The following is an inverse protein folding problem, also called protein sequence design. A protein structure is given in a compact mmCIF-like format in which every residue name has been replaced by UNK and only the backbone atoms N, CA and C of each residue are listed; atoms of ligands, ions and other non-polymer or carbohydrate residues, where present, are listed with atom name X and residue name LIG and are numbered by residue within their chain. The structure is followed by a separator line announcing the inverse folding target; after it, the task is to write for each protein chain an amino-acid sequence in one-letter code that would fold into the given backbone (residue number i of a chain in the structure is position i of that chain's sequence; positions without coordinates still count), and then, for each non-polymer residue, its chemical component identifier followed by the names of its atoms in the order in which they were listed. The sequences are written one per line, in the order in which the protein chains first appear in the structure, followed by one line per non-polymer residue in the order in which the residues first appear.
data_IF_257276403584
#
_entry.id   IF_257276403584
#
_cell.length_a   1.000
_cell.length_b   1.000
_cell.length_c   1.000
_cell.angle_alpha   90.00
_cell.angle_beta   90.00
_cell.angle_gamma   90.00
#
_symmetry.space_group_name_H-M   'P 1'
#
loop_
_entity.id
_entity.type
_entity.pdbx_description
1 polymer ?
#
# COMPACT_ATOMS: atom_id res chain seq x y z
N UNK A 1 31.12 44.46 -7.69
CA UNK A 1 29.54 44.56 -6.96
C UNK A 1 29.43 46.01 -6.23
N UNK A 2 28.23 46.61 -6.54
CA UNK A 2 28.42 47.93 -6.11
C UNK A 2 27.30 48.14 -5.25
N UNK A 3 27.46 47.93 -3.35
CA UNK A 3 27.04 47.63 -2.77
C UNK A 3 27.03 48.88 -1.87
N UNK A 4 25.12 49.36 -2.01
CA UNK A 4 24.18 50.72 -1.09
C UNK A 4 24.69 50.18 0.25
N UNK A 5 24.93 50.77 1.04
CA UNK A 5 24.92 50.64 2.40
C UNK A 5 25.06 51.69 3.31
N UNK A 6 24.69 51.85 4.66
CA UNK A 6 24.71 53.09 5.47
C UNK A 6 25.84 53.36 5.64
N UNK A 7 26.13 55.14 5.91
CA UNK A 7 27.41 55.39 5.63
C UNK A 7 27.71 56.71 7.05
N UNK A 8 28.85 56.84 7.72
CA UNK A 8 28.68 57.46 9.22
C UNK A 8 28.59 59.03 9.13
N UNK A 9 28.83 59.46 7.75
CA UNK A 9 28.59 61.18 7.59
C UNK A 9 26.51 61.24 7.80
N UNK A 10 26.46 61.91 8.64
CA UNK A 10 25.04 62.41 8.73
C UNK A 10 24.00 63.48 7.72
N UNK A 11 25.35 63.42 7.15
CA UNK A 11 24.60 64.24 5.66
C UNK A 11 24.15 63.20 4.76
N UNK A 12 24.55 61.40 4.23
CA UNK A 12 23.93 60.97 3.22
C UNK A 12 23.79 59.81 4.11
N UNK A 13 22.35 59.38 4.41
CA UNK A 13 22.56 58.25 5.15
C UNK A 13 22.21 56.84 4.20
N UNK A 14 23.04 56.44 3.28
CA UNK A 14 23.53 55.82 1.91
C UNK A 14 24.74 56.29 1.25
N UNK A 15 25.98 55.34 1.19
CA UNK A 15 26.80 55.16 0.08
C UNK A 15 27.23 53.79 -0.81
N UNK A 16 27.62 54.02 -1.65
CA UNK A 16 28.14 52.93 -3.06
C UNK A 16 29.48 52.54 -2.52
N UNK A 17 29.76 51.07 -2.23
CA UNK A 17 31.16 51.07 -1.50
C UNK A 17 31.12 49.65 -2.67
N UNK A 18 32.02 49.16 -2.60
CA UNK A 18 32.58 47.68 -3.64
C UNK A 18 34.24 47.15 -3.11
N UNK A 19 34.05 46.10 -2.50
CA UNK A 19 35.11 45.07 -2.26
C UNK A 19 34.80 43.53 -1.01
N UNK A 20 35.65 43.16 -1.11
CA UNK A 20 35.38 42.04 -0.03
C UNK A 20 34.94 42.33 1.22
N UNK A 21 35.55 43.61 1.65
CA UNK A 21 34.70 44.10 3.15
C UNK A 21 33.31 43.96 3.08
N UNK A 22 32.65 43.99 1.87
CA UNK A 22 31.06 44.69 1.63
C UNK A 22 30.71 42.91 1.31
N UNK A 23 31.47 41.73 0.92
CA UNK A 23 30.48 40.84 0.89
C UNK A 23 30.62 40.06 1.85
N UNK A 24 31.79 40.49 3.02
CA UNK A 24 31.97 38.98 4.18
C UNK A 24 30.66 39.36 4.93
N UNK A 25 30.04 40.54 5.11
CA UNK A 25 28.53 41.24 6.02
C UNK A 25 27.61 40.50 4.96
N UNK A 26 27.46 40.29 3.87
CA UNK A 26 26.36 39.42 3.09
C UNK A 26 26.36 37.92 3.70
N UNK A 27 27.59 37.09 3.72
CA UNK A 27 27.86 36.09 4.24
C UNK A 27 28.00 36.00 5.83
N UNK A 28 28.25 36.68 6.22
CA UNK A 28 27.84 36.64 7.87
C UNK A 28 26.33 36.54 8.26
N UNK A 29 25.61 37.84 7.35
CA UNK A 29 24.03 37.53 6.96
C UNK A 29 23.42 36.04 6.63
N UNK A 30 23.62 35.71 5.83
CA UNK A 30 23.40 34.03 5.41
C UNK A 30 23.24 33.08 6.57
N UNK A 31 24.70 33.53 7.26
CA UNK A 31 25.11 32.14 8.16
C UNK A 31 24.77 32.70 9.13
N UNK A 32 23.80 33.75 9.70
CA UNK A 32 22.97 33.89 10.74
C UNK A 32 21.21 33.48 10.57
N UNK A 33 21.09 33.40 9.29
CA UNK A 33 19.88 33.28 8.90
C UNK A 33 19.84 31.19 8.73
N UNK A 34 20.74 31.14 8.05
CA UNK A 34 21.16 29.02 8.54
C UNK A 34 21.33 28.92 9.90
N UNK A 35 21.63 29.44 10.60
CA UNK A 35 21.59 29.18 12.15
C UNK A 35 20.36 28.98 12.34
N UNK A 36 19.39 30.31 12.36
CA UNK A 36 18.14 30.37 12.80
C UNK A 36 17.13 29.28 12.23
N UNK A 37 17.52 29.22 10.97
CA UNK A 37 16.51 28.06 9.86
C UNK A 37 17.15 26.41 10.53
N UNK A 38 18.16 26.43 10.93
CA UNK A 38 18.89 25.22 10.96
C UNK A 38 19.34 25.41 12.66
N UNK A 39 18.85 25.44 13.64
CA UNK A 39 19.31 25.55 15.38
C UNK A 39 20.09 24.31 15.74
N UNK A 40 19.89 23.09 15.66
CA UNK A 40 20.42 21.55 15.31
C UNK A 40 21.61 21.36 14.37
N UNK A 41 22.49 22.04 13.98
CA UNK A 41 23.71 21.92 12.61
C UNK A 41 24.66 22.86 13.44
N UNK A 42 25.63 22.02 13.48
CA UNK A 42 27.09 22.36 13.83
C UNK A 42 27.36 23.75 13.05
N UNK A 43 28.62 24.58 13.56
CA UNK A 43 28.78 25.52 12.72
C UNK A 43 29.76 25.03 11.46
N UNK A 44 30.17 23.73 11.26
CA UNK A 44 30.73 23.01 10.15
C UNK A 44 29.57 23.26 9.22
N UNK A 45 28.71 22.13 9.70
CA UNK A 45 27.50 21.58 8.72
C UNK A 45 27.05 22.79 8.40
N UNK A 46 26.60 23.99 8.55
CA UNK A 46 26.25 25.20 8.55
C UNK A 46 26.82 25.66 6.59
N UNK A 47 28.29 26.13 7.28
CA UNK A 47 29.53 26.02 6.25
C UNK A 47 29.53 25.53 5.00
N UNK A 48 29.46 24.12 5.44
CA UNK A 48 29.32 22.88 4.20
C UNK A 48 28.14 22.79 3.85
N UNK A 49 27.43 23.62 3.87
CA UNK A 49 25.65 23.26 3.02
C UNK A 49 26.10 24.65 1.99
N UNK A 50 26.35 25.39 3.00
CA UNK A 50 26.76 27.00 2.15
C UNK A 50 27.35 27.06 0.61
N UNK A 51 28.42 26.11 0.85
CA UNK A 51 29.33 25.56 0.06
C UNK A 51 28.96 24.53 -0.94
N UNK A 52 28.30 23.36 -0.64
CA UNK A 52 27.55 22.81 -1.37
C UNK A 52 26.20 22.91 -2.09
N UNK A 53 25.92 23.95 -1.74
CA UNK A 53 24.59 24.80 -2.31
C UNK A 53 25.17 26.21 -3.56
N UNK A 54 26.41 27.07 -3.24
CA UNK A 54 26.79 27.77 -3.95
C UNK A 54 26.64 27.53 -5.44
N UNK A 55 26.13 28.30 -6.41
CA UNK A 55 26.38 28.72 -7.34
C UNK A 55 27.72 29.05 -8.48
N UNK A 56 27.86 28.06 -9.19
CA UNK A 56 29.40 28.62 -10.21
C UNK A 56 28.39 28.81 -11.43
N UNK A 57 27.30 28.98 -11.78
CA UNK A 57 27.11 29.40 -13.19
C UNK A 57 27.00 31.58 -12.89
N UNK A 58 27.11 31.83 -14.17
CA UNK A 58 27.13 32.91 -14.72
C UNK A 58 28.28 33.89 -14.29
N UNK A 59 29.49 33.35 -13.11
CA UNK A 59 30.45 33.66 -12.86
C UNK A 59 31.63 33.81 -13.45
N UNK A 60 32.07 35.19 -13.77
CA UNK A 60 33.22 35.63 -14.42
C UNK A 60 34.04 36.39 -13.89
N UNK A 61 35.47 36.29 -14.21
CA UNK A 61 36.77 37.01 -13.28
C UNK A 61 36.51 38.16 -13.74
N UNK A 62 36.97 39.26 -13.24
CA UNK A 62 37.66 40.58 -13.15
C UNK A 62 37.83 40.64 -15.11
N UNK A 63 38.75 39.82 -15.92
CA UNK A 63 39.47 39.58 -16.93
C UNK A 63 38.35 39.17 -18.01
N UNK A 64 37.46 38.23 -17.43
CA UNK A 64 36.03 37.73 -18.18
C UNK A 64 36.45 36.05 -18.73
N UNK A 65 37.42 35.53 -17.62
CA UNK A 65 37.69 34.06 -17.59
C UNK A 65 35.98 33.41 -16.72
N UNK A 66 35.44 32.82 -17.42
CA UNK A 66 35.10 31.35 -16.90
C UNK A 66 35.19 31.36 -15.29
N UNK A 67 34.12 30.65 -14.54
CA UNK A 67 34.52 30.73 -13.10
C UNK A 67 35.99 29.50 -12.54
N UNK A 68 36.20 29.92 -11.82
CA UNK A 68 37.68 29.37 -11.53
C UNK A 68 37.68 29.17 -9.83
N UNK A 69 37.45 28.44 -9.11
CA UNK A 69 37.62 28.27 -7.71
C UNK A 69 38.77 28.47 -7.36
N UNK A 70 39.92 28.84 -7.71
CA UNK A 70 41.12 30.15 -6.91
C UNK A 70 40.47 31.03 -6.81
N UNK A 71 39.62 31.64 -6.93
CA UNK A 71 38.94 33.30 -7.20
C UNK A 71 37.50 33.29 -6.57
N UNK A 72 36.63 32.18 -7.17
CA UNK A 72 35.18 32.37 -6.57
C UNK A 72 35.18 31.01 -5.44
N UNK A 73 35.73 30.55 -4.73
CA UNK A 73 35.58 29.46 -4.00
C UNK A 73 34.73 28.28 -3.99
N UNK A 74 33.67 28.28 -3.74
CA UNK A 74 32.67 27.24 -4.01
C UNK A 74 31.37 27.91 -5.01
N UNK A 75 31.50 29.08 -5.28
CA UNK A 75 30.39 29.97 -6.05
C UNK A 75 29.98 31.35 -5.64
N UNK A 76 28.99 31.64 -6.37
CA UNK A 76 28.12 32.43 -4.79
C UNK A 76 27.50 32.01 -4.26
N UNK A 77 26.72 32.66 -3.17
CA UNK A 77 26.22 32.26 -1.96
C UNK A 77 25.13 32.17 -2.79
N UNK A 78 23.91 31.00 -2.59
CA UNK A 78 22.58 30.81 -2.81
C UNK A 78 22.17 30.11 -1.63
N UNK A 79 21.68 31.49 -1.03
CA UNK A 79 20.45 30.90 0.13
C UNK A 79 19.13 30.51 0.33
N UNK A 80 18.70 30.97 -1.18
CA UNK A 80 17.40 29.71 -1.17
C UNK A 80 17.72 28.46 -1.11
N UNK A 81 18.68 28.39 -2.34
CA UNK A 81 19.11 26.83 -1.96
C UNK A 81 19.67 25.95 -1.08
N UNK A 82 20.20 27.06 -0.16
CA UNK A 82 20.87 26.97 1.58
C UNK A 82 19.56 26.33 1.83
N UNK A 83 18.51 26.93 2.23
CA UNK A 83 17.18 26.55 2.97
C UNK A 83 16.65 25.49 2.22
N UNK A 84 16.83 24.54 1.38
CA UNK A 84 16.11 23.59 0.82
C UNK A 84 16.36 21.90 1.46
N UNK A 85 16.02 20.98 1.44
CA UNK A 85 16.49 19.99 1.50
C UNK A 85 17.94 20.06 0.05
N UNK A 86 19.11 19.75 0.62
CA UNK A 86 20.25 19.47 -0.47
C UNK A 86 20.10 17.49 -1.06
N UNK A 87 19.80 17.29 -0.50
CA UNK A 87 19.75 15.20 -0.58
C UNK A 87 18.29 14.83 -0.59
N UNK A 88 18.12 13.58 -0.24
CA UNK A 88 17.09 13.16 0.29
C UNK A 88 16.53 13.44 1.60
N UNK A 89 15.43 13.93 1.96
CA UNK A 89 15.01 13.92 3.35
C UNK A 89 14.38 11.96 3.70
N UNK A 90 15.01 11.78 4.82
CA UNK A 90 14.79 10.93 5.27
C UNK A 90 13.68 10.78 6.78
N UNK A 91 13.40 9.73 6.63
CA UNK A 91 12.54 9.33 8.24
C UNK A 91 13.74 8.42 9.11
N UNK A 92 13.87 9.12 10.18
CA UNK A 92 14.98 8.09 11.29
C UNK A 92 13.77 6.58 11.90
N UNK A 93 14.24 5.70 11.76
CA UNK A 93 13.80 4.73 12.72
C UNK A 93 13.87 5.13 13.69
N UNK A 94 13.13 4.64 15.20
CA UNK A 94 13.49 4.69 16.39
C UNK A 94 15.14 3.87 16.94
N UNK A 95 15.61 5.04 17.06
CA UNK A 95 17.03 4.90 17.38
C UNK A 95 18.02 6.30 17.69
N UNK A 96 17.95 6.34 19.07
CA UNK A 96 18.20 7.68 19.75
C UNK A 96 19.78 8.43 19.31
N UNK A 97 20.35 8.27 18.06
CA UNK A 97 21.25 9.40 17.64
C UNK A 97 21.50 8.92 16.26
N UNK A 98 21.67 10.28 15.43
CA UNK A 98 21.57 10.44 14.24
C UNK A 98 23.32 10.34 14.00
N UNK A 99 23.61 10.59 14.78
CA UNK A 99 25.21 10.84 14.33
C UNK A 99 26.10 9.53 14.94
N UNK A 100 25.18 8.14 14.90
CA UNK A 100 25.74 7.01 14.54
C UNK A 100 26.20 6.51 13.13
N UNK A 101 27.10 6.78 12.48
CA UNK A 101 27.68 6.81 11.10
C UNK A 101 29.43 5.81 11.58
N UNK A 102 29.54 4.46 10.74
CA UNK A 102 30.38 3.84 11.03
C UNK A 102 30.75 2.60 12.52
N UNK A 103 30.44 1.91 11.87
CA UNK A 103 31.05 0.43 12.84
C UNK A 103 30.36 -0.18 13.75
N UNK A 104 28.55 -0.04 14.08
CA UNK A 104 28.00 -1.38 14.83
C UNK A 104 26.82 -1.23 14.36
N UNK A 105 25.96 -2.48 14.11
CA UNK A 105 24.82 -2.56 13.53
C UNK A 105 23.70 -2.70 14.00
N UNK A 106 23.73 -1.43 14.75
CA UNK A 106 22.19 -1.05 15.91
C UNK A 106 21.85 0.69 15.20
N UNK A 107 22.72 1.13 14.00
CA UNK A 107 22.65 2.17 13.17
C UNK A 107 20.80 2.29 12.83
N UNK A 108 20.24 3.91 13.16
CA UNK A 108 19.31 4.52 12.89
C UNK A 108 19.08 4.15 10.83
N UNK A 109 18.16 3.37 10.25
CA UNK A 109 18.15 3.20 9.08
C UNK A 109 17.10 4.42 8.97
N UNK A 110 17.92 5.47 7.88
CA UNK A 110 17.21 5.83 7.21
C UNK A 110 16.22 5.47 6.09
N UNK A 111 15.12 6.19 6.22
CA UNK A 111 13.72 5.71 5.03
C UNK A 111 13.77 6.85 4.17
N UNK A 112 14.34 6.92 3.04
CA UNK A 112 13.54 7.90 1.75
C UNK A 112 11.74 8.12 1.88
N UNK A 113 11.82 9.75 1.95
CA UNK A 113 9.99 10.03 2.06
C UNK A 113 9.31 9.41 1.21
N UNK A 114 9.94 9.65 -0.33
CA UNK A 114 9.30 9.22 -1.48
C UNK A 114 8.84 7.67 -1.50
N UNK A 115 9.52 6.88 -0.87
CA UNK A 115 9.69 5.47 -0.80
C UNK A 115 8.62 5.02 0.79
N UNK A 116 8.20 5.79 0.97
CA UNK A 116 8.00 5.61 3.01
C UNK A 116 6.36 5.77 2.85
N UNK A 117 5.71 4.97 2.22
CA UNK A 117 4.11 5.21 2.29
C UNK A 117 2.97 4.12 2.36
N UNK A 118 2.33 4.42 3.66
CA UNK A 118 1.44 3.64 4.11
C UNK A 118 -0.07 3.36 3.27
N UNK A 119 -0.22 1.97 2.74
CA UNK A 119 -1.87 2.43 1.55
C UNK A 119 -2.56 1.21 2.55
N UNK A 120 -3.27 1.87 3.24
CA UNK A 120 -4.84 0.86 3.47
C UNK A 120 -5.65 0.75 2.89
N UNK A 121 -5.50 -0.83 2.78
CA UNK A 121 -6.74 -0.97 2.37
C UNK A 121 -8.44 -0.71 2.22
N UNK A 122 -9.43 -0.85 1.64
CA UNK A 122 -11.13 -0.67 1.66
C UNK A 122 -11.47 -1.25 2.98
N UNK A 123 -10.74 -2.17 3.81
CA UNK A 123 -11.22 -2.65 4.92
C UNK A 123 -11.61 -1.53 6.33
N UNK A 124 -10.93 -0.44 6.22
CA UNK A 124 -10.18 0.08 6.97
C UNK A 124 -10.90 1.34 6.77
N UNK A 125 -11.82 1.40 6.29
CA UNK A 125 -12.31 3.12 5.89
C UNK A 125 -13.77 2.90 4.98
N UNK A 126 -14.75 3.67 4.63
CA UNK A 126 -15.51 3.63 4.03
C UNK A 126 -15.38 4.10 2.37
N UNK A 127 -16.09 3.56 1.27
CA UNK A 127 -15.78 4.12 -0.32
C UNK A 127 -17.38 4.87 -0.33
N UNK A 128 -16.76 6.31 -0.51
CA UNK A 128 -17.38 7.52 -0.56
C UNK A 128 -17.59 7.43 -2.08
N UNK A 129 -18.84 7.52 -2.90
CA UNK A 129 -19.04 8.05 -4.16
C UNK A 129 -18.92 9.56 -4.44
N UNK A 130 -17.77 10.18 -5.07
CA UNK A 130 -17.69 11.09 -5.34
C UNK A 130 -17.92 11.57 -6.82
N UNK A 131 -18.45 12.29 -7.22
CA UNK A 131 -18.36 12.42 -8.61
C UNK A 131 -18.27 11.24 -9.89
N UNK A 132 -19.35 10.69 -8.99
CA UNK A 132 -19.43 8.95 -10.17
C UNK A 132 -17.45 8.54 -9.75
N UNK A 133 -17.08 8.33 -8.97
CA UNK A 133 -15.97 7.74 -8.48
C UNK A 133 -16.03 7.19 -6.54
N UNK A 134 -15.42 6.54 -6.56
CA UNK A 134 -15.75 5.68 -5.76
C UNK A 134 -14.09 6.14 -4.49
N UNK A 135 -14.12 7.32 -3.75
CA UNK A 135 -13.09 7.71 -3.55
C UNK A 135 -12.98 7.18 -1.98
N UNK A 136 -11.78 6.74 -1.75
CA UNK A 136 -11.57 6.32 -0.63
C UNK A 136 -11.73 7.49 0.67
N UNK A 137 -12.40 7.34 1.13
CA UNK A 137 -12.84 8.51 2.58
C UNK A 137 -12.43 7.62 3.63
N UNK A 138 -11.33 7.58 3.81
CA UNK A 138 -10.58 7.47 4.94
C UNK A 138 -10.44 8.89 5.80
N UNK A 139 -11.02 9.17 7.01
CA UNK A 139 -10.89 9.90 8.00
C UNK A 139 -9.88 9.33 8.62
N UNK A 140 -9.44 7.86 8.93
CA UNK A 140 -8.39 7.89 9.21
C UNK A 140 -7.30 8.34 9.07
N UNK A 141 -7.06 8.85 7.51
CA UNK A 141 -6.33 9.65 7.21
C UNK A 141 -6.42 11.60 7.76
N UNK A 142 -7.69 11.66 8.13
CA UNK A 142 -7.80 13.17 8.72
C UNK A 142 -7.21 12.79 10.20
N UNK A 143 -7.23 11.61 10.91
CA UNK A 143 -6.79 11.20 11.98
C UNK A 143 -4.97 11.71 12.36
N UNK A 144 -4.30 11.59 10.76
CA UNK A 144 -3.04 12.04 10.88
C UNK A 144 -2.36 13.39 10.72
N UNK A 145 -2.97 14.20 11.49
CA UNK A 145 -3.37 15.44 11.00
C UNK A 145 -1.64 16.21 11.65
N UNK A 146 -0.82 15.30 12.62
CA UNK A 146 0.31 15.65 13.24
C UNK A 146 1.29 15.74 12.65
N UNK A 147 2.82 17.08 12.53
CA UNK A 147 3.61 17.27 12.03
C UNK A 147 4.97 15.80 12.07
N UNK A 148 5.55 15.48 11.84
CA UNK A 148 6.96 15.26 12.04
C UNK A 148 7.76 15.32 11.26
N UNK A 149 9.04 15.19 11.96
CA UNK A 149 10.28 15.92 11.68
C UNK A 149 11.19 14.53 10.88
N UNK A 150 11.53 14.97 9.58
CA UNK A 150 12.56 14.38 8.60
C UNK A 150 13.72 14.76 8.58
N UNK A 151 14.64 14.29 8.04
CA UNK A 151 16.35 14.44 8.09
C UNK A 151 16.73 14.33 6.96
N UNK A 152 17.74 16.00 6.47
CA UNK A 152 18.42 15.73 4.89
C UNK A 152 19.86 14.70 5.43
N UNK A 153 19.45 13.64 4.12
CA UNK A 153 20.92 12.66 4.65
C UNK A 153 22.21 13.66 4.52
N UNK A 154 21.87 14.48 3.81
CA UNK A 154 23.42 15.46 3.87
C UNK A 154 24.38 15.91 4.85
N UNK A 155 23.14 16.15 5.94
CA UNK A 155 23.89 17.15 7.15
C UNK A 155 23.20 16.84 8.31
N UNK A 156 21.70 16.20 8.13
CA UNK A 156 20.74 16.43 9.37
C UNK A 156 20.03 16.69 9.53
N UNK A 157 20.24 18.02 8.30
CA UNK A 157 19.14 19.41 9.28
C UNK A 157 17.46 18.97 9.07
N UNK A 158 16.95 19.62 10.10
CA UNK A 158 15.45 18.76 10.46
C UNK A 158 14.56 19.93 9.57
N UNK A 159 13.91 18.86 9.03
CA UNK A 159 12.58 19.32 7.82
C UNK A 159 11.14 18.76 8.84
N UNK A 160 10.08 19.53 8.46
CA UNK A 160 8.49 19.41 9.35
C UNK A 160 8.12 19.03 7.95
N UNK A 161 7.19 17.89 7.74
CA UNK A 161 6.49 17.48 7.25
C UNK A 161 4.89 17.12 7.90
N UNK A 162 3.80 16.76 6.80
CA UNK A 162 2.92 16.37 7.45
C UNK A 162 2.74 14.96 7.72
N UNK A 163 2.32 14.14 8.57
CA UNK A 163 2.57 12.57 8.76
C UNK A 163 1.68 12.11 7.91
N UNK A 164 0.27 12.77 7.29
CA UNK A 164 -0.47 12.26 6.48
C UNK A 164 -0.22 12.22 5.09
N UNK A 165 1.11 13.20 4.72
CA UNK A 165 1.90 12.75 3.38
C UNK A 165 2.46 11.48 3.23
N UNK A 166 2.67 10.49 4.32
CA UNK A 166 3.49 9.17 4.13
C UNK A 166 1.86 8.00 4.16
N UNK A 167 0.77 8.84 3.91
CA UNK A 167 -0.44 8.22 3.85
C UNK A 167 -0.77 7.79 2.05
N UNK A 168 -1.10 7.04 1.27
CA UNK A 168 -1.72 6.88 0.07
C UNK A 168 -3.01 6.60 0.36
N UNK A 169 -4.00 7.84 -0.24
CA UNK A 169 -5.27 7.33 0.28
C UNK A 169 -5.58 7.35 -1.35
N UNK A 170 -4.79 6.61 -2.22
CA UNK A 170 -4.73 6.34 -3.05
C UNK A 170 -6.13 5.56 -3.58
N UNK A 171 -6.90 6.45 -4.72
CA UNK A 171 -8.15 5.36 -5.33
C UNK A 171 -8.31 4.50 -5.69
N UNK A 172 -9.55 3.41 -5.05
CA UNK A 172 -9.61 2.34 -5.35
C UNK A 172 -10.26 2.79 -7.18
N UNK A 173 -9.25 2.71 -7.80
CA UNK A 173 -9.73 2.06 -9.49
C UNK A 173 -10.57 0.76 -9.75
N UNK A 174 -12.02 0.71 -9.64
CA UNK A 174 -12.31 -0.28 -9.64
C UNK A 174 -13.08 -0.12 -11.16
N UNK A 175 -12.80 1.38 -11.59
CA UNK A 175 -13.38 1.87 -13.07
C UNK A 175 -12.60 0.84 -14.16
N UNK A 176 -11.65 0.37 -14.26
CA UNK A 176 -11.18 -0.15 -15.33
C UNK A 176 -11.88 -1.90 -15.72
N UNK A 177 -12.75 -2.25 -14.56
CA UNK A 177 -13.32 -3.36 -14.44
C UNK A 177 -14.92 -3.08 -14.60
N UNK A 178 -15.52 -2.41 -14.00
CA UNK A 178 -16.81 -1.44 -14.32
C UNK A 178 -16.78 -1.16 -16.23
N UNK A 179 -15.64 -0.69 -16.40
CA UNK A 179 -15.78 -0.12 -18.13
C UNK A 179 -15.85 -1.71 -18.96
N UNK A 180 -14.85 -2.57 -18.21
CA UNK A 180 -14.41 -3.67 -18.88
C UNK A 180 -15.95 -4.81 -18.55
N UNK A 181 -16.44 -5.11 -17.79
CA UNK A 181 -17.58 -5.85 -17.02
C UNK A 181 -19.36 -4.85 -18.03
N UNK A 182 -19.20 -3.78 -18.15
CA UNK A 182 -20.29 -3.09 -18.74
C UNK A 182 -20.29 -3.19 -20.55
N UNK A 183 -18.94 -3.40 -21.04
CA UNK A 183 -18.63 -3.06 -22.56
C UNK A 183 -18.07 -4.45 -23.25
N UNK A 184 -17.49 -5.77 -23.26
CA UNK A 184 -16.84 -6.53 -23.55
C UNK A 184 -16.85 -7.84 -22.99
N UNK A 185 -17.83 -8.76 -23.64
CA UNK A 185 -17.26 -10.70 -23.79
C UNK A 185 -16.23 -11.30 -23.20
N UNK A 186 -16.45 -11.40 -22.02
CA UNK A 186 -15.41 -12.67 -21.03
C UNK A 186 -16.25 -13.65 -21.74
N UNK A 187 -15.35 -14.53 -22.33
CA UNK A 187 -15.97 -15.61 -22.87
C UNK A 187 -15.02 -16.49 -21.98
N UNK A 188 -15.81 -17.54 -20.99
CA UNK A 188 -15.58 -18.41 -20.41
C UNK A 188 -15.04 -20.29 -21.61
N UNK A 189 -13.88 -20.97 -21.31
CA UNK A 189 -13.76 -21.73 -22.49
C UNK A 189 -13.48 -22.96 -21.80
N UNK A 190 -13.68 -24.27 -21.89
CA UNK A 190 -13.37 -25.39 -21.37
C UNK A 190 -12.61 -26.52 -22.16
N UNK A 191 -12.22 -26.90 -22.08
CA UNK A 191 -11.38 -28.15 -23.28
C UNK A 191 -10.91 -29.36 -22.08
N UNK A 192 -11.74 -30.48 -22.66
CA UNK A 192 -11.33 -31.67 -22.13
C UNK A 192 -10.33 -32.44 -22.48
N UNK A 193 -9.15 -32.78 -21.44
CA UNK A 193 -8.11 -33.58 -21.86
C UNK A 193 -8.42 -35.07 -21.62
N UNK A 194 -9.41 -35.50 -21.04
CA UNK A 194 -9.89 -36.62 -20.99
C UNK A 194 -11.42 -36.50 -20.16
N UNK A 195 -11.90 -37.80 -19.53
CA UNK A 195 -13.18 -37.91 -19.03
C UNK A 195 -13.02 -37.69 -17.68
N UNK A 196 -12.28 -37.37 -17.36
CA UNK A 196 -11.96 -37.17 -15.91
C UNK A 196 -11.14 -35.66 -15.77
N UNK A 197 -10.69 -35.30 -16.82
CA UNK A 197 -9.51 -34.70 -16.75
C UNK A 197 -9.88 -33.31 -17.33
N UNK A 198 -10.15 -32.22 -16.92
CA UNK A 198 -10.43 -30.72 -18.09
C UNK A 198 -9.99 -29.56 -17.76
N UNK A 199 -9.40 -28.29 -18.60
CA UNK A 199 -9.19 -26.93 -18.22
C UNK A 199 -9.95 -26.23 -18.55
N UNK A 200 -10.56 -25.17 -17.55
CA UNK A 200 -10.84 -23.97 -17.61
C UNK A 200 -10.66 -22.80 -17.86
N UNK A 201 -10.45 -21.39 -18.79
CA UNK A 201 -9.93 -20.53 -18.62
C UNK A 201 -10.77 -19.26 -19.31
N UNK A 202 -10.18 -18.32 -18.87
CA UNK A 202 -10.43 -17.22 -19.68
C UNK A 202 -9.45 -16.58 -20.68
N UNK A 203 -9.17 -16.52 -21.66
CA UNK A 203 -8.33 -15.35 -22.73
C UNK A 203 -7.98 -14.42 -21.73
N UNK A 204 -6.62 -13.47 -22.51
CA UNK A 204 -6.39 -11.96 -22.26
C UNK A 204 -6.67 -11.71 -23.54
N UNK A 205 -8.18 -10.66 -23.84
CA UNK A 205 -8.38 -9.83 -25.01
C UNK A 205 -7.53 -8.69 -25.05
N UNK A 206 -6.84 -8.36 -24.08
CA UNK A 206 -6.30 -7.19 -24.26
C UNK A 206 -5.10 -6.97 -25.38
N UNK A 207 -4.51 -8.24 -26.31
CA UNK A 207 -3.52 -8.62 -27.21
C UNK A 207 -4.06 -7.50 -28.61
N UNK A 208 -4.92 -6.51 -28.37
CA UNK A 208 -5.29 -5.81 -29.62
C UNK A 208 -4.71 -4.59 -29.70
N UNK A 209 -3.45 -4.46 -28.89
CA UNK A 209 -2.98 -2.86 -29.75
C UNK A 209 -1.74 -3.24 -30.50
N UNK A 210 -1.45 -3.25 -31.69
CA UNK A 210 -0.89 -3.11 -32.92
C UNK A 210 -0.02 -2.23 -32.11
N UNK A 211 1.37 -1.74 -32.04
CA UNK A 211 2.86 -1.64 -32.00
C UNK A 211 3.34 -1.10 -30.51
N UNK A 212 4.29 -1.74 -30.13
CA UNK A 212 5.88 -1.68 -29.21
C UNK A 212 6.13 -2.30 -27.83
N UNK A 213 7.18 -3.12 -27.94
CA UNK A 213 7.66 -3.97 -27.32
C UNK A 213 7.12 -5.22 -26.74
N UNK A 214 7.69 -6.78 -27.59
CA UNK A 214 7.01 -7.78 -27.02
C UNK A 214 8.01 -7.85 -25.71
N UNK A 215 7.23 -7.64 -24.49
CA UNK A 215 8.07 -7.98 -23.18
C UNK A 215 7.31 -9.74 -22.98
N UNK A 216 8.34 -10.27 -22.76
CA UNK A 216 8.04 -11.66 -22.44
C UNK A 216 7.33 -12.40 -21.21
N UNK A 217 6.93 -11.49 -21.07
CA UNK A 217 5.68 -11.47 -19.51
C UNK A 217 4.11 -11.30 -19.81
N UNK A 218 3.70 -11.25 -21.16
CA UNK A 218 2.09 -11.28 -21.49
C UNK A 218 1.37 -12.77 -21.22
N UNK A 219 0.76 -12.78 -20.25
CA UNK A 219 -0.13 -13.86 -19.46
C UNK A 219 -1.13 -14.10 -20.85
N UNK A 220 -1.45 -14.84 -21.26
CA UNK A 220 -2.49 -15.13 -22.09
C UNK A 220 -3.68 -15.64 -21.46
N UNK A 221 -3.74 -15.85 -20.32
CA UNK A 221 -4.62 -16.24 -19.87
C UNK A 221 -4.96 -14.95 -18.71
N UNK A 222 -6.28 -14.50 -18.21
CA UNK A 222 -6.71 -13.81 -16.88
C UNK A 222 -6.90 -14.72 -15.91
N UNK A 223 -7.29 -16.42 -16.11
CA UNK A 223 -7.64 -17.45 -14.93
C UNK A 223 -7.29 -18.61 -16.23
N UNK A 224 -6.49 -19.55 -15.26
CA UNK A 224 -6.51 -20.93 -15.62
C UNK A 224 -6.79 -21.90 -14.60
N UNK A 225 -7.65 -22.65 -14.94
CA UNK A 225 -8.22 -24.12 -14.16
C UNK A 225 -7.73 -24.91 -14.42
N UNK A 226 -6.81 -26.33 -13.84
CA UNK A 226 -6.60 -27.86 -14.09
C UNK A 226 -7.85 -28.35 -13.22
N UNK A 227 -8.85 -29.02 -13.95
CA UNK A 227 -9.44 -29.99 -12.88
C UNK A 227 -8.85 -31.15 -12.99
N UNK A 228 -9.07 -32.14 -12.20
CA UNK A 228 -8.91 -33.99 -12.35
C UNK A 228 -10.65 -33.68 -11.27
N UNK A 229 -11.21 -34.78 -11.75
CA UNK A 229 -12.58 -35.28 -10.96
C UNK A 229 -13.05 -36.79 -10.61
N UNK A 230 -13.67 -37.41 -9.75
CA UNK A 230 -14.02 -38.55 -10.26
C UNK A 230 -14.84 -38.42 -8.77
N UNK A 231 -15.70 -39.61 -8.70
CA UNK A 231 -16.90 -39.52 -8.19
C UNK A 231 -16.89 -39.42 -6.39
N UNK A 232 -15.42 -39.49 -5.92
CA UNK A 232 -15.17 -39.36 -4.42
C UNK A 232 -14.13 -38.66 -4.60
N UNK A 233 -13.48 -37.90 -5.37
CA UNK A 233 -12.76 -36.30 -4.69
C UNK A 233 -12.66 -35.71 -6.55
N UNK A 234 -12.52 -34.78 -6.24
CA UNK A 234 -11.77 -33.45 -7.16
C UNK A 234 -10.76 -32.82 -6.57
N UNK A 235 -9.48 -32.85 -7.29
CA UNK A 235 -8.46 -31.85 -7.76
C UNK A 235 -8.44 -31.03 -8.56
N UNK A 236 -8.20 -29.45 -8.37
CA UNK A 236 -8.20 -28.67 -8.85
C UNK A 236 -6.79 -27.64 -8.34
N UNK A 237 -6.28 -27.30 -9.44
CA UNK A 237 -5.26 -26.38 -9.62
C UNK A 237 -5.69 -25.03 -10.18
N UNK A 238 -5.61 -23.96 -9.75
CA UNK A 238 -6.24 -22.53 -10.00
C UNK A 238 -4.52 -21.33 -10.18
N UNK A 239 -4.71 -20.91 -11.11
CA UNK A 239 -3.85 -19.86 -11.64
C UNK A 239 -4.83 -18.43 -12.13
N UNK A 240 -5.04 -17.37 -11.22
CA UNK A 240 -5.66 -16.04 -11.19
C UNK A 240 -4.89 -14.66 -11.12
N UNK A 241 -4.73 -14.15 -12.29
CA UNK A 241 -3.79 -12.86 -12.35
C UNK A 241 -4.28 -11.76 -11.13
N UNK A 242 -6.25 -11.82 -11.39
CA UNK A 242 -6.62 -11.05 -10.11
C UNK A 242 -7.90 -11.87 -9.25
N UNK A 243 -7.90 -11.29 -8.08
CA UNK A 243 -9.15 -11.93 -7.07
C UNK A 243 -10.25 -11.79 -8.25
N UNK A 244 -10.55 -10.91 -9.14
CA UNK A 244 -12.03 -11.13 -10.11
C UNK A 244 -11.98 -12.28 -10.45
N UNK A 245 -10.63 -12.68 -11.14
CA UNK A 245 -10.47 -13.58 -12.36
C UNK A 245 -10.37 -14.85 -11.51
N UNK A 246 -10.20 -15.07 -10.31
CA UNK A 246 -10.43 -16.43 -9.91
C UNK A 246 -11.63 -17.10 -9.51
N UNK A 247 -12.64 -16.63 -9.71
CA UNK A 247 -13.87 -17.62 -9.02
C UNK A 247 -14.89 -17.73 -10.34
N UNK A 248 -14.60 -17.47 -11.94
CA UNK A 248 -15.78 -17.63 -12.63
C UNK A 248 -15.74 -19.00 -13.25
N UNK A 249 -15.72 -19.97 -12.20
CA UNK A 249 -15.71 -21.36 -12.84
C UNK A 249 -16.34 -21.98 -11.82
N UNK A 250 -17.37 -21.50 -10.38
CA UNK A 250 -18.17 -21.99 -9.79
C UNK A 250 -19.44 -21.88 -10.29
N UNK A 251 -20.35 -23.61 -10.51
CA UNK A 251 -21.03 -24.01 -10.73
C UNK A 251 -22.37 -22.81 -10.96
N UNK A 252 -22.57 -22.07 -12.18
CA UNK A 252 -23.59 -21.66 -12.55
C UNK A 252 -24.66 -20.77 -11.39
N UNK A 253 -24.08 -20.03 -10.18
CA UNK A 253 -25.07 -19.77 -9.33
C UNK A 253 -24.76 -18.28 -9.84
N UNK A 254 -25.28 -18.06 -11.56
CA UNK A 254 -25.86 -16.61 -11.64
C UNK A 254 -24.73 -15.56 -12.13
N UNK A 255 -24.37 -15.39 -13.40
CA UNK A 255 -23.99 -14.53 -14.33
C UNK A 255 -23.59 -12.77 -13.77
N UNK A 256 -23.04 -12.70 -13.11
CA UNK A 256 -22.29 -11.37 -11.93
C UNK A 256 -21.26 -11.29 -11.46
N UNK A 257 -20.09 -11.05 -11.60
CA UNK A 257 -19.06 -11.28 -10.69
C UNK A 257 -19.28 -10.25 -9.55
N UNK A 258 -20.00 -9.41 -9.21
CA UNK A 258 -20.37 -8.98 -8.19
C UNK A 258 -20.94 -9.67 -6.87
N UNK A 259 -21.62 -10.53 -7.71
CA UNK A 259 -22.16 -11.47 -6.74
C UNK A 259 -21.84 -12.75 -6.07
N UNK A 260 -20.63 -12.90 -6.80
CA UNK A 260 -19.49 -13.94 -6.67
C UNK A 260 -18.83 -13.49 -5.45
N UNK A 261 -18.15 -12.47 -5.81
CA UNK A 261 -17.54 -11.51 -4.65
C UNK A 261 -17.87 -11.70 -3.32
N UNK A 262 -19.43 -11.56 -3.15
CA UNK A 262 -20.29 -10.99 -1.90
C UNK A 262 -20.34 -12.37 -1.00
N UNK A 263 -19.89 -13.78 -1.96
CA UNK A 263 -20.45 -15.05 -1.38
C UNK A 263 -19.07 -15.42 -0.91
N UNK A 264 -17.80 -15.45 -1.21
CA UNK A 264 -16.70 -15.94 -1.04
C UNK A 264 -15.68 -15.98 -0.05
N UNK A 265 -14.81 -16.28 0.51
CA UNK A 265 -13.77 -16.36 1.36
C UNK A 265 -12.77 -14.97 0.97
N UNK A 266 -13.30 -14.00 1.58
CA UNK A 266 -12.67 -12.74 1.43
C UNK A 266 -10.95 -12.61 1.22
N UNK A 267 -10.41 -13.97 2.12
CA UNK A 267 -8.93 -13.62 2.06
C UNK A 267 -8.15 -14.85 0.87
N UNK A 268 -8.89 -15.28 -0.28
CA UNK A 268 -8.32 -15.70 -1.40
C UNK A 268 -7.92 -14.65 -2.44
N UNK A 269 -6.89 -15.04 -2.75
CA UNK A 269 -6.29 -14.08 -4.02
C UNK A 269 -6.61 -12.54 -3.50
N UNK A 270 -6.26 -12.36 -2.13
CA UNK A 270 -6.58 -10.95 -1.68
C UNK A 270 -5.89 -10.01 -2.08
N UNK A 271 -4.44 -10.25 -2.77
CA UNK A 271 -3.15 -9.49 -2.80
C UNK A 271 -2.66 -9.55 -4.35
N UNK A 272 -3.57 -10.17 -5.22
CA UNK A 272 -2.93 -10.50 -6.90
C UNK A 272 -3.03 -11.40 -7.05
N UNK A 273 -1.70 -11.51 -8.25
CA UNK A 273 -1.48 -13.12 -8.56
C UNK A 273 -1.69 -13.81 -7.91
N UNK A 274 -2.30 -15.04 -8.00
CA UNK A 274 -2.71 -16.73 -7.39
C UNK A 274 -2.03 -17.64 -8.06
N UNK A 275 -1.64 -18.68 -7.30
CA UNK A 275 -1.87 -19.99 -7.39
C UNK A 275 -2.55 -21.05 -6.32
N UNK A 276 -3.04 -21.67 -6.82
CA UNK A 276 -4.23 -22.59 -5.61
C UNK A 276 -4.30 -24.00 -5.78
N UNK A 277 -4.46 -24.90 -4.78
CA UNK A 277 -4.79 -26.01 -5.43
C UNK A 277 -5.82 -26.74 -3.79
N UNK A 278 -6.76 -26.54 -4.66
CA UNK A 278 -8.32 -27.55 -4.02
C UNK A 278 -8.73 -28.39 -4.17
N UNK A 279 -8.45 -29.62 -2.64
CA UNK A 279 -8.85 -30.99 -2.98
C UNK A 279 -9.93 -31.03 -2.26
N UNK A 280 -10.97 -31.75 -2.71
CA UNK A 280 -12.65 -31.91 -2.70
C UNK A 280 -12.25 -33.43 -2.37
N UNK A 281 -12.66 -34.02 -0.90
CA UNK A 281 -12.99 -35.60 -0.67
C UNK A 281 -14.46 -35.15 -0.19
N UNK A 282 -15.87 -36.40 -1.03
CA UNK A 282 -16.42 -36.56 -0.62
C UNK A 282 -16.61 -38.18 0.82
N UNK A 283 -16.78 -37.81 1.80
CA UNK A 283 -16.40 -38.71 3.05
C UNK A 283 -18.27 -39.22 2.73
N UNK A 284 -19.57 -38.76 2.38
CA UNK A 284 -20.75 -39.61 2.85
C UNK A 284 -21.03 -38.91 1.47
N UNK A 285 -22.49 -39.09 1.23
CA UNK A 285 -23.09 -38.32 -0.21
C UNK A 285 -23.79 -37.06 0.62
N UNK A 286 -23.99 -36.91 1.73
CA UNK A 286 -24.32 -35.81 2.06
C UNK A 286 -23.09 -34.99 3.01
N UNK A 287 -21.35 -35.45 2.88
CA UNK A 287 -20.58 -34.37 3.59
C UNK A 287 -19.83 -34.67 2.69
N UNK A 288 -18.87 -33.28 2.47
CA UNK A 288 -17.71 -33.73 2.08
C UNK A 288 -16.86 -32.70 2.55
N UNK A 289 -15.49 -32.80 2.33
CA UNK A 289 -14.44 -32.39 3.54
C UNK A 289 -13.36 -31.78 2.34
N UNK A 290 -12.72 -30.52 1.87
CA UNK A 290 -12.01 -29.22 1.46
C UNK A 290 -10.83 -29.05 2.08
N UNK A 291 -9.18 -29.66 1.07
CA UNK A 291 -8.16 -28.66 1.71
C UNK A 291 -7.69 -27.57 0.75
N UNK A 292 -7.81 -26.38 1.04
CA UNK A 292 -7.56 -25.58 0.28
C UNK A 292 -6.25 -24.94 0.74
N UNK A 293 -4.53 -24.76 -0.24
CA UNK A 293 -3.81 -24.37 -0.29
C UNK A 293 -3.46 -23.24 -1.65
N UNK A 294 -3.27 -22.08 -0.60
CA UNK A 294 -3.14 -20.88 -2.16
C UNK A 294 -1.86 -20.00 -2.07
N UNK A 295 -0.76 -20.03 -2.71
CA UNK A 295 0.16 -18.89 -2.71
C UNK A 295 -0.30 -17.58 -3.29
N UNK A 296 -0.11 -16.30 -3.03
CA UNK A 296 -0.60 -15.12 -3.55
C UNK A 296 0.50 -14.51 -3.46
N UNK A 297 1.14 -13.79 -4.63
CA UNK A 297 1.82 -12.91 -5.45
C UNK A 297 1.59 -11.26 -5.54
N UNK A 298 1.90 -10.35 -4.65
CA UNK A 298 1.16 -9.17 -4.35
C UNK A 298 1.82 -8.41 -5.53
N UNK A 299 1.19 -7.85 -6.43
CA UNK A 299 0.97 -6.53 -7.10
C UNK A 299 2.43 -5.61 -6.53
N UNK A 300 3.30 -5.36 -6.34
CA UNK A 300 3.84 -4.05 -5.65
C UNK A 300 4.07 -2.86 -6.98
N UNK A 301 3.66 -2.81 -6.74
CA UNK A 301 3.63 -1.02 -7.31
C UNK A 301 4.85 -0.49 -8.31
N UNK A 302 5.93 -0.73 -6.96
CA UNK A 302 6.68 0.19 -7.35
C UNK A 302 8.36 -0.50 -6.27
N UNK A 303 8.63 -1.73 -6.20
CA UNK A 303 10.06 -2.59 -6.35
C UNK A 303 10.39 -3.46 -6.82
N UNK A 304 11.49 -3.54 -6.99
CA UNK A 304 12.31 -4.57 -8.23
C UNK A 304 12.07 -5.63 -7.94
N UNK A 305 11.31 -6.28 -9.16
CA UNK A 305 11.17 -7.61 -8.93
C UNK A 305 11.79 -9.10 -7.91
N UNK A 306 12.83 -8.55 -7.30
CA UNK A 306 13.88 -9.66 -6.83
C UNK A 306 13.12 -10.19 -5.41
N UNK A 307 12.49 -8.83 -4.44
CA UNK A 307 11.90 -9.09 -3.18
C UNK A 307 11.14 -8.92 -2.97
N UNK A 308 9.67 -9.69 -3.77
CA UNK A 308 8.90 -9.77 -3.64
C UNK A 308 8.23 -11.11 -2.38
N UNK A 309 7.68 -10.43 -1.49
CA UNK A 309 7.35 -11.49 -0.38
C UNK A 309 6.07 -12.20 -0.68
N UNK A 310 5.60 -13.29 -0.76
CA UNK A 310 4.30 -14.11 -1.15
C UNK A 310 3.68 -14.71 0.31
N UNK A 311 2.88 -14.51 0.44
CA UNK A 311 1.39 -14.59 0.82
C UNK A 311 1.09 -16.02 0.48
N UNK A 312 0.67 -17.12 2.13
CA UNK A 312 0.50 -18.14 2.08
C UNK A 312 -1.03 -18.41 2.54
N UNK A 313 -2.43 -18.75 1.85
CA UNK A 313 -3.62 -18.97 2.59
C UNK A 313 -3.27 -20.78 2.66
N UNK A 314 -4.42 -21.33 4.08
CA UNK A 314 -4.20 -22.48 3.98
C UNK A 314 -5.76 -22.85 4.39
N UNK A 315 -7.06 -23.38 4.27
CA UNK A 315 -8.20 -23.12 4.90
C UNK A 315 -9.08 -24.65 4.72
N UNK A 316 -9.61 -25.18 5.22
CA UNK A 316 -10.15 -26.63 5.33
C UNK A 316 -11.85 -26.01 5.52
N UNK A 317 -12.78 -26.78 4.56
CA UNK A 317 -13.65 -26.64 4.39
C UNK A 317 -14.15 -27.92 5.08
N UNK A 318 -16.09 -27.91 6.18
CA UNK A 318 -17.07 -29.08 5.81
C UNK A 318 -17.91 -28.54 5.49
N UNK A 319 -18.42 -29.61 4.00
CA UNK A 319 -19.79 -28.95 3.61
C UNK A 319 -20.82 -30.64 3.99
N UNK A 320 -21.97 -30.09 4.40
CA UNK A 320 -23.02 -30.51 4.89
C UNK A 320 -23.95 -30.52 3.96
N UNK A 321 -25.09 -31.04 2.71
CA UNK A 321 -25.43 -31.16 2.30
C UNK A 321 -26.61 -31.87 2.06
N UNK A 322 -28.20 -31.34 2.72
CA UNK A 322 -29.49 -32.30 2.84
C UNK A 322 -30.26 -31.65 1.43
N UNK A 323 -31.37 -32.30 1.21
CA UNK A 323 -32.20 -32.19 -0.43
C UNK A 323 -32.64 -30.45 0.07
N UNK A 324 -32.58 -30.20 0.89
CA UNK A 324 -32.92 -28.52 0.42
C UNK A 324 -31.83 -27.43 0.84
N UNK A 325 -30.68 -27.90 1.97
CA UNK A 325 -29.88 -27.06 2.97
C UNK A 325 -28.35 -27.45 2.69
N UNK A 326 -27.53 -26.72 2.52
CA UNK A 326 -26.44 -26.48 2.53
C UNK A 326 -25.56 -26.00 3.59
N UNK A 327 -24.82 -26.60 4.10
CA UNK A 327 -24.45 -25.63 5.52
C UNK A 327 -22.42 -26.00 4.96
N UNK A 328 -21.61 -24.68 5.14
CA UNK A 328 -20.40 -24.77 5.00
C UNK A 328 -20.06 -24.15 6.22
N UNK A 329 -19.52 -24.66 6.70
CA UNK A 329 -17.74 -23.85 7.62
C UNK A 329 -16.77 -24.33 7.53
N UNK A 330 -16.10 -23.23 7.37
CA UNK A 330 -14.45 -22.91 6.74
C UNK A 330 -13.59 -22.21 7.80
N UNK A 331 -12.17 -22.92 8.19
CA UNK A 331 -11.62 -22.34 9.05
C UNK A 331 -10.18 -22.37 7.94
N UNK A 332 -9.43 -21.28 8.19
CA UNK A 332 -8.03 -21.37 7.81
C UNK A 332 -7.34 -20.35 8.81
N UNK A 333 -5.77 -20.30 7.58
CA UNK A 333 -4.91 -19.12 8.69
C UNK A 333 -4.58 -19.06 7.19
N UNK A 334 -4.02 -17.24 6.91
CA UNK A 334 -3.46 -16.76 6.02
C UNK A 334 -1.87 -16.17 6.90
N UNK A 335 -1.06 -16.14 6.15
CA UNK A 335 -0.10 -15.35 6.69
C UNK A 335 0.66 -14.65 4.96
N UNK A 336 0.80 -13.07 5.56
CA UNK A 336 1.13 -12.36 4.83
C UNK A 336 2.50 -11.74 5.56
N UNK A 337 3.70 -11.26 4.76
CA UNK A 337 4.05 -10.16 4.83
C UNK A 337 4.42 -8.90 4.20
N UNK A 338 4.35 -7.70 4.92
CA UNK A 338 4.37 -6.48 4.36
C UNK A 338 3.30 -5.98 3.46
N UNK A 339 1.82 -6.99 4.10
CA UNK A 339 0.98 -6.70 3.37
C UNK A 339 -0.63 -6.69 4.23
N UNK A 340 -1.09 -5.54 4.45
CA UNK A 340 -2.29 -5.79 5.54
C UNK A 340 -3.46 -5.42 4.94
N UNK A 341 -4.11 -6.45 5.05
CA UNK A 341 -5.53 -6.48 4.57
C UNK A 341 -5.93 -6.39 3.48
N UNK A 342 -5.45 -6.76 2.56
CA UNK A 342 -5.61 -6.56 0.27
C UNK A 342 -4.50 -5.24 0.53
N UNK A 343 -3.58 -4.75 1.22
CA UNK A 343 -2.71 -3.85 0.53
C UNK A 343 -1.62 -3.86 0.98
N UNK A 344 -0.04 -3.92 -0.01
CA UNK A 344 1.25 -3.62 0.03
C UNK A 344 1.35 -2.28 1.56
N UNK A 345 2.23 -2.81 2.12
CA UNK A 345 2.82 -1.53 2.62
C UNK A 345 3.84 -1.36 2.03
N UNK A 346 4.18 -0.23 1.59
CA UNK A 346 5.77 0.24 0.97
C UNK A 346 6.55 0.98 2.25
N UNK A 347 8.04 0.86 1.95
CA UNK A 347 9.31 0.61 2.64
C UNK A 347 9.47 0.13 4.02
N UNK A 348 10.11 0.16 4.27
CA UNK A 348 11.20 -1.15 5.09
C UNK A 348 10.18 -1.35 6.68
N UNK A 349 8.77 -1.24 6.39
CA UNK A 349 7.90 -1.61 7.21
C UNK A 349 7.59 -3.39 7.54
N UNK A 350 8.44 -3.74 7.70
CA UNK A 350 9.00 -5.37 7.50
C UNK A 350 7.57 -5.57 8.73
N UNK A 351 6.01 -5.99 8.19
CA UNK A 351 5.24 -6.33 9.30
C UNK A 351 5.24 -8.17 9.03
N UNK A 352 4.89 -8.98 9.93
CA UNK A 352 4.87 -9.90 9.79
C UNK A 352 3.28 -10.30 10.09
N UNK A 353 2.49 -10.84 9.20
CA UNK A 353 1.08 -10.62 9.60
C UNK A 353 0.64 -12.49 9.70
N UNK A 354 -0.26 -12.53 10.73
CA UNK A 354 -1.08 -14.03 10.45
C UNK A 354 -2.09 -13.78 11.00
N UNK A 355 -3.22 -14.03 10.09
CA UNK A 355 -4.42 -14.38 9.92
C UNK A 355 -5.10 -15.36 10.38
N UNK A 356 -6.14 -15.69 11.24
CA UNK A 356 -6.79 -16.52 11.62
C UNK A 356 -8.27 -16.60 11.11
N UNK A 357 -8.77 -17.18 10.17
CA UNK A 357 -10.66 -16.90 10.00
C UNK A 357 -11.45 -17.92 10.06
N UNK A 358 -12.49 -17.54 10.17
CA UNK A 358 -13.81 -18.21 10.65
C UNK A 358 -15.33 -18.13 9.84
N UNK A 359 -15.00 -18.96 8.73
CA UNK A 359 -16.25 -18.54 7.83
C UNK A 359 -17.68 -19.60 8.02
N UNK A 360 -18.84 -19.27 8.04
CA UNK A 360 -20.03 -19.95 8.06
C UNK A 360 -20.57 -19.69 6.86
N UNK A 361 -21.23 -20.13 5.75
CA UNK A 361 -22.27 -20.31 4.58
C UNK A 361 -23.67 -21.41 5.07
N UNK A 362 -24.57 -20.48 4.31
CA UNK A 362 -25.61 -20.96 4.10
C UNK A 362 -26.49 -20.82 3.00
N UNK A 363 -26.80 -22.22 2.60
CA UNK A 363 -27.76 -22.29 1.31
C UNK A 363 -28.79 -22.63 1.49
N UNK A 364 -30.24 -22.25 1.23
CA UNK A 364 -31.72 -22.57 1.15
C UNK A 364 -31.70 -22.86 -0.10
N UNK A 365 -32.01 -24.22 -0.83
CA UNK A 365 -32.48 -24.13 -1.84
C UNK A 365 -33.83 -24.61 -2.31
N UNK A 366 -34.84 -24.35 -2.73
CA UNK A 366 -36.20 -24.55 -3.22
C UNK A 366 -36.26 -24.37 -4.35
N UNK A 367 -37.22 -25.38 -5.26
CA UNK A 367 -37.51 -25.18 -6.82
C UNK A 367 -37.81 -24.07 -7.42
N UNK A 368 -38.45 -22.56 -6.68
CA UNK A 368 -39.05 -21.20 -7.04
C UNK A 368 -37.62 -20.27 -6.08
N UNK A 369 -37.77 -20.70 -5.25
CA UNK A 369 -36.59 -19.45 -4.34
C UNK A 369 -35.22 -20.09 -3.87
N UNK A 370 -34.04 -19.79 -3.55
CA UNK A 370 -32.64 -19.88 -3.17
C UNK A 370 -32.43 -18.65 -1.90
N UNK A 371 -31.94 -18.70 -1.27
CA UNK A 371 -31.58 -18.04 0.54
C UNK A 371 -30.01 -18.39 0.23
N UNK A 372 -28.87 -17.63 0.61
CA UNK A 372 -28.03 -17.40 0.47
C UNK A 372 -27.03 -16.58 1.84
N UNK A 373 -26.37 -17.20 2.96
CA UNK A 373 -26.29 -15.87 3.65
C UNK A 373 -24.89 -16.48 4.29
N UNK A 374 -23.64 -15.91 4.24
CA UNK A 374 -22.23 -16.03 4.37
C UNK A 374 -21.78 -14.70 5.30
N UNK A 375 -21.16 -15.59 6.46
CA UNK A 375 -20.26 -14.73 7.64
C UNK A 375 -18.83 -14.82 7.47
N UNK A 376 -18.10 -14.09 7.24
CA UNK A 376 -16.33 -14.60 7.75
C UNK A 376 -16.03 -13.78 8.95
N UNK A 377 -15.64 -14.45 9.82
CA UNK A 377 -14.51 -13.38 10.87
C UNK A 377 -13.39 -13.86 11.10
N UNK A 378 -12.47 -12.64 11.11
CA UNK A 378 -11.20 -13.38 11.11
C UNK A 378 -10.25 -12.00 12.64
N UNK A 379 -9.43 -12.76 12.86
CA UNK A 379 -8.06 -12.40 13.91
C UNK A 379 -7.34 -12.19 13.63
N UNK A 380 -6.51 -11.16 13.07
CA UNK A 380 -4.71 -10.28 12.47
C UNK A 380 -4.01 -10.31 13.84
N UNK A 381 -3.09 -10.91 13.84
CA UNK A 381 -2.01 -10.58 14.40
C UNK A 381 -1.13 -10.19 13.97
N UNK A 382 -0.43 -8.67 14.42
CA UNK A 382 0.62 -8.15 13.39
C UNK A 382 1.73 -8.24 14.06
N UNK A 383 3.10 -8.92 13.89
CA UNK A 383 4.10 -8.74 14.79
C UNK A 383 5.21 -7.85 13.72
N UNK A 384 5.72 -7.18 14.61
CA UNK A 384 6.55 -5.92 13.73
C UNK A 384 8.02 -6.44 14.18
N UNK A 385 8.88 -5.42 13.47
CA UNK A 385 10.07 -5.75 13.25
C UNK A 385 10.74 -4.48 14.45
N UNK A 386 11.49 -4.53 15.89
CA UNK A 386 12.01 -3.63 16.59
C UNK A 386 12.52 -2.29 16.25
N UNK A 387 12.89 -2.34 14.33
CA UNK A 387 12.77 -0.98 14.11
C UNK A 387 11.95 -0.10 13.39
N UNK A 388 10.91 -0.83 13.71
CA UNK A 388 9.61 0.07 12.91
C UNK A 388 9.70 1.06 13.57
N UNK A 389 8.29 2.06 13.18
CA UNK A 389 8.23 3.08 13.30
C UNK A 389 6.69 3.31 14.22
N UNK A 390 5.86 2.10 13.83
CA UNK A 390 5.16 1.17 14.33
C UNK A 390 5.13 0.58 16.01
N UNK A 391 4.58 0.67 16.70
CA UNK A 391 4.21 -0.34 18.31
C UNK A 391 2.98 -0.71 18.88
N UNK A 392 2.98 -1.44 19.94
CA UNK A 392 1.61 -1.84 20.39
C UNK A 392 0.75 -1.82 19.33
N UNK A 393 0.72 -3.32 18.38
CA UNK A 393 -0.26 -3.10 17.38
C UNK A 393 -1.54 -4.73 18.29
N UNK A 394 -2.34 -3.75 18.77
CA UNK A 394 -3.80 -4.34 19.12
C UNK A 394 -4.09 -5.99 18.00
N UNK A 395 -4.54 -6.81 17.95
CA UNK A 395 -5.05 -7.81 17.35
C UNK A 395 -6.46 -7.05 16.17
N UNK A 396 -6.20 -7.26 15.39
CA UNK A 396 -6.95 -6.24 13.85
C UNK A 396 -8.54 -7.51 14.06
N UNK A 397 -9.77 -7.19 14.05
CA UNK A 397 -10.58 -8.12 14.10
C UNK A 397 -11.24 -7.72 12.84
N UNK A 398 -11.49 -8.46 12.50
CA UNK A 398 -12.52 -8.20 10.83
C UNK A 398 -13.90 -9.17 10.59
N UNK A 399 -14.52 -8.62 9.62
CA UNK A 399 -15.88 -9.24 9.30
C UNK A 399 -15.98 -9.11 8.17
N UNK A 400 -16.45 -9.62 6.99
CA UNK A 400 -17.65 -9.70 5.86
C UNK A 400 -18.34 -10.49 5.97
N UNK A 401 -19.48 -9.99 5.25
CA UNK A 401 -21.22 -11.06 5.53
C UNK A 401 -21.90 -10.14 3.97
N UNK A 402 -22.88 -11.60 4.01
CA UNK A 402 -23.59 -11.06 2.42
C UNK A 402 -25.19 -12.06 2.88
N UNK A 403 -26.30 -11.71 2.15
CA UNK A 403 -27.44 -12.33 2.30
C UNK A 403 -27.95 -12.05 0.94
N UNK A 404 -28.16 -13.23 0.36
CA UNK A 404 -28.57 -12.98 -0.99
C UNK A 404 -30.15 -14.24 -0.85
N UNK A 405 -30.86 -12.96 -1.51
CA UNK A 405 -32.36 -13.65 -1.85
C UNK A 405 -32.59 -13.86 -3.19
N UNK A 406 -32.93 -14.71 -4.10
CA UNK A 406 -33.41 -15.02 -5.34
C UNK A 406 -34.84 -16.06 -5.25
N UNK A 407 -35.19 -15.55 -6.57
CA UNK A 407 -36.42 -16.04 -7.11
C UNK A 407 -36.01 -16.53 -8.30
N UNK A 408 -36.04 -17.94 -8.65
CA UNK A 408 -36.21 -18.35 -10.02
C UNK A 408 -37.83 -18.21 -10.59
N UNK A 409 -37.87 -17.76 -12.43
CA UNK A 409 -38.76 -17.28 -13.10
C UNK A 409 -39.15 -18.49 -13.80
N UNK A 410 -38.12 -19.95 -13.67
CA UNK A 410 -38.53 -20.84 -14.89
C UNK A 410 -37.80 -21.83 -13.75
N UNK A 411 -38.26 -22.80 -14.17
CA UNK A 411 -37.59 -24.82 -13.75
C UNK A 411 -36.15 -24.43 -14.24
N UNK A 412 -36.03 -24.48 -15.06
CA UNK A 412 -34.28 -24.09 -15.81
C UNK A 412 -33.40 -23.42 -14.99
N UNK A 413 -34.03 -22.54 -13.69
CA UNK A 413 -32.76 -21.71 -12.91
C UNK A 413 -32.10 -20.43 -13.52
N UNK A 414 -32.68 -20.37 -15.13
CA UNK A 414 -31.74 -19.12 -16.02
C UNK A 414 -32.12 -17.91 -15.53
N UNK A 415 -33.77 -17.82 -15.66
CA UNK A 415 -34.02 -16.46 -15.75
C UNK A 415 -34.46 -16.43 -13.58
N UNK A 416 -33.99 -15.39 -13.66
CA UNK A 416 -34.03 -15.16 -11.94
C UNK A 416 -34.34 -13.51 -11.46
N UNK A 417 -34.84 -13.06 -10.33
CA UNK A 417 -34.27 -12.08 -9.72
C UNK A 417 -34.00 -12.59 -8.35
N UNK A 418 -32.79 -11.64 -8.55
CA UNK A 418 -31.79 -11.52 -7.39
C UNK A 418 -32.02 -10.08 -6.47
N UNK A 419 -31.76 -10.16 -5.30
CA UNK A 419 -31.74 -9.47 -3.99
C UNK A 419 -30.10 -9.68 -3.29
N UNK A 420 -29.06 -8.59 -3.44
CA UNK A 420 -27.73 -8.55 -2.85
C UNK A 420 -27.67 -7.45 -1.95
N UNK A 421 -27.09 -8.00 -0.60
CA UNK A 421 -26.72 -7.29 0.45
C UNK A 421 -25.69 -7.81 0.70
N UNK A 422 -24.49 -6.91 1.01
CA UNK A 422 -23.73 -7.47 1.50
C UNK A 422 -21.75 -6.42 1.90
N UNK A 423 -21.30 -6.52 2.85
CA UNK A 423 -20.65 -5.96 3.41
C UNK A 423 -19.10 -6.69 2.93
N UNK A 424 -18.21 -6.19 2.05
CA UNK A 424 -16.86 -6.33 1.94
C UNK A 424 -16.38 -6.75 3.33
N UNK A 425 -14.85 -7.26 3.37
CA UNK A 425 -13.89 -7.42 4.34
C UNK A 425 -13.79 -5.82 5.06
N UNK A 426 -14.32 -5.90 6.11
CA UNK A 426 -13.84 -4.37 6.86
C UNK A 426 -13.62 -4.81 8.44
N UNK A 427 -12.44 -4.60 9.05
CA UNK A 427 -12.04 -3.66 10.35
C UNK A 427 -12.78 -3.20 11.40
N UNK A 428 -13.14 -4.21 12.28
CA UNK A 428 -14.11 -3.74 13.58
C UNK A 428 -13.36 -3.37 14.33
N UNK A 429 -12.63 -3.87 14.98
CA UNK A 429 -11.61 -2.97 15.94
C UNK A 429 -10.30 -3.61 16.03
N UNK A 430 -9.00 -2.66 16.23
CA UNK A 430 -7.77 -2.60 16.28
C UNK A 430 -7.08 -1.41 16.49
N UNK A 431 -5.80 -1.18 17.11
CA UNK A 431 -5.04 0.13 17.38
C UNK A 431 -3.51 -0.40 16.88
N UNK A 432 -2.99 0.46 16.70
CA UNK A 432 -1.28 0.59 16.88
C UNK A 432 -1.07 1.77 17.85
N UNK A 433 -0.07 2.14 18.03
CA UNK A 433 0.92 3.32 18.44
C UNK A 433 1.75 3.55 17.48
N UNK A 434 2.11 4.72 17.02
CA UNK A 434 3.21 5.27 16.17
C UNK A 434 4.41 6.02 16.68
N UNK A 435 5.51 5.99 16.63
CA UNK A 435 6.71 6.40 17.27
C UNK A 435 7.01 7.60 16.19
N UNK A 436 6.76 9.19 16.21
CA UNK A 436 6.75 10.09 15.35
C UNK A 436 8.15 11.06 15.81
N UNK A 437 8.96 11.21 14.98
CA UNK A 437 9.99 11.89 15.56
C UNK A 437 9.56 13.89 15.61
N UNK A 438 10.10 14.23 16.80
CA UNK A 438 9.25 15.89 17.06
C UNK A 438 10.61 16.43 16.92
N UNK A 439 11.33 16.36 17.15
CA UNK A 439 12.44 17.24 17.50
C UNK A 439 13.99 16.66 17.06
N UNK A 440 15.09 17.09 17.08
CA UNK A 440 16.83 16.87 17.61
C UNK A 440 17.19 17.84 18.19
N UNK A 441 18.04 17.59 19.27
CA UNK A 441 18.93 18.36 19.64
C UNK A 441 20.52 18.23 19.11
N UNK A 442 21.13 19.46 19.04
CA UNK A 442 22.34 19.68 18.79
C UNK A 442 23.16 18.29 18.72
N UNK A 443 22.75 17.54 19.36
CA UNK A 443 24.30 16.48 20.05
C UNK A 443 23.81 15.00 18.65
N UNK A 444 22.24 15.13 17.92
CA UNK A 444 21.68 14.33 17.09
C UNK A 444 21.03 13.39 17.68
N UNK A 445 20.47 13.56 19.23
CA UNK A 445 19.38 13.06 19.70
C UNK A 445 18.16 13.06 19.22
N UNK A 446 17.68 12.32 18.63
CA UNK A 446 15.97 12.61 17.86
C UNK A 446 14.63 12.17 19.55
N UNK A 447 14.11 13.04 19.39
CA UNK A 447 12.82 12.95 20.68
C UNK A 447 11.68 12.46 19.75
N UNK A 448 10.81 11.59 20.07
CA UNK A 448 9.58 10.54 19.81
C UNK A 448 8.50 10.92 20.81
N UNK A 449 6.96 10.86 19.91
CA UNK A 449 5.95 10.86 20.44
C UNK A 449 5.44 9.70 20.22
N UNK A 450 4.97 9.33 21.21
CA UNK A 450 3.56 8.20 21.07
C UNK A 450 2.15 8.98 20.96
N UNK A 451 1.83 8.19 19.87
CA UNK A 451 0.41 8.43 19.02
C UNK A 451 -0.41 7.15 18.95
N UNK A 452 -1.26 7.04 19.36
CA UNK A 452 -2.10 5.86 19.25
C UNK A 452 -2.98 6.23 18.66
N UNK A 453 -2.98 4.96 17.65
CA UNK A 453 -4.53 5.12 16.48
C UNK A 453 -5.67 4.28 16.37
N UNK A 454 -6.49 4.29 16.06
CA UNK A 454 -7.51 3.35 15.97
C UNK A 454 -8.07 3.00 14.43
N UNK A 455 -7.72 1.57 14.00
CA UNK A 455 -8.19 0.97 12.65
C UNK A 455 -9.87 0.80 12.31
N UNK A 456 -10.19 0.83 14.08
CA UNK A 456 -11.78 1.05 13.39
C UNK A 456 -12.51 2.27 12.11
N UNK A 457 -13.01 1.01 11.38
CA UNK A 457 -13.82 1.66 10.27
C UNK A 457 -15.09 2.34 10.68
N UNK A 458 -15.01 3.96 11.28
CA UNK A 458 -15.79 5.25 11.20
C UNK A 458 -17.50 4.31 11.12
N UNK A 459 -18.16 4.34 12.28
CA UNK A 459 -19.41 4.02 12.41
C UNK A 459 -20.33 5.63 11.60
N UNK A 460 -20.94 5.70 10.29
CA UNK A 460 -21.88 6.37 10.12
C UNK A 460 -22.45 7.19 11.43
N UNK A 461 -22.41 8.11 12.15
CA UNK A 461 -23.26 8.63 12.50
C UNK A 461 -24.61 9.05 12.26
#
# INVERSE_FOLDING_TARGET
MNVISTDEDHTSEYQIYSGTSMAAPHVTGAIAILIEAFPTLSAEQIVDRLFATASTSGLTDRDGNSYSSSVFGHGKIDLDAATKPIEVLALSSPSNNLNNSSNNSNNSTFHDINNSKIIFSGAFGNKIPKNNMLTKNVKLAEKFSETVVVFDTFDNAAFFVNLNSFIDVSEYRDINLENLLLLNDISEKRIFLSQNIYVDFVENHNNYNDNIVSDLNDNYFNNLTLNYTNERFKLSYNYSYDKEYYFLFSEKIANNMYKNNAFINPFIAMNGESHSLDYKHKIFDNVSYSLFVEKQIPYEYYTDNFNQKMSYLVSTKIKFTNNKNIFETEYGFLMSQHLLLEQSLQGHLILKIKTNFLGLSYTYKSKTNRILLNYFYADTKVKIDNKSMFSNFNNIKSTSWAIGLEKFLNNNYDEMISFLLYQPLRVESGSFSLYIPKYSDSFGNIFYSESQYELEADKKN
#
